data_IF_252244139240
#
_entry.id   IF_252244139240
#
_cell.length_a   1.000
_cell.length_b   1.000
_cell.length_c   1.000
_cell.angle_alpha   90.00
_cell.angle_beta   90.00
_cell.angle_gamma   90.00
#
_symmetry.space_group_name_H-M   'P 1'
#
loop_
_entity.id
_entity.type
_entity.pdbx_description
1 polymer ?
#
# COMPACT_ATOMS: atom_id res chain seq x y z
N UNK A 1 -0.97 2.27 15.67
CA UNK A 1 0.50 1.89 15.87
C UNK A 1 0.87 2.29 14.72
N UNK A 2 1.88 3.34 14.44
CA UNK A 2 2.67 3.13 12.94
C UNK A 2 3.80 3.20 12.65
N UNK A 3 4.14 2.48 11.90
CA UNK A 3 5.34 2.24 11.08
C UNK A 3 5.90 2.38 10.03
N UNK A 4 6.77 3.10 9.48
CA UNK A 4 7.26 3.40 8.33
C UNK A 4 8.15 2.11 7.73
N UNK A 5 8.39 1.93 6.48
CA UNK A 5 9.36 0.97 6.07
C UNK A 5 9.68 1.40 4.66
N UNK A 6 10.85 0.96 4.22
CA UNK A 6 11.25 0.71 2.71
C UNK A 6 11.09 -0.63 2.29
N UNK A 7 10.83 -1.25 1.00
CA UNK A 7 10.40 -1.91 0.60
C UNK A 7 12.20 -2.29 -0.19
N UNK A 8 12.59 -3.71 0.13
CA UNK A 8 14.05 -4.03 -0.28
C UNK A 8 14.72 -3.51 -1.20
N UNK A 9 14.01 -3.62 -2.78
CA UNK A 9 14.23 -3.44 -3.70
C UNK A 9 13.89 -1.95 -4.91
N UNK A 10 12.75 -1.09 -3.98
CA UNK A 10 12.39 -0.08 -5.15
C UNK A 10 11.90 1.02 -4.05
N UNK A 11 10.98 1.93 -4.13
CA UNK A 11 11.46 3.55 -4.14
C UNK A 11 9.93 3.37 -3.21
N UNK A 12 9.08 2.25 -2.88
CA UNK A 12 8.08 1.76 -2.11
C UNK A 12 7.76 2.27 -1.02
N UNK A 13 7.53 3.08 -0.24
CA UNK A 13 7.29 3.05 0.86
C UNK A 13 6.05 2.80 1.56
N UNK A 14 5.81 1.88 2.69
CA UNK A 14 4.50 1.48 3.47
C UNK A 14 4.91 2.22 4.61
N UNK A 15 3.30 1.85 5.03
CA UNK A 15 2.95 2.38 6.77
C UNK A 15 1.58 1.28 6.92
N UNK A 16 1.23 1.24 7.99
CA UNK A 16 0.58 0.33 8.52
C UNK A 16 -0.57 1.38 8.95
N UNK A 17 -1.86 1.18 9.09
CA UNK A 17 -3.00 1.62 9.67
C UNK A 17 -4.15 0.57 10.03
N UNK A 18 -4.96 1.54 10.90
CA UNK A 18 -6.58 0.13 10.85
C UNK A 18 -7.23 0.64 9.36
N UNK A 19 -8.30 -0.21 9.59
CA UNK A 19 -9.88 -0.41 8.89
C UNK A 19 -10.01 1.33 8.65
N UNK A 20 -10.69 1.80 9.67
CA UNK A 20 -11.03 2.95 9.99
C UNK A 20 -10.24 4.11 9.24
N UNK A 21 -9.18 4.04 9.74
CA UNK A 21 -8.34 5.26 9.13
C UNK A 21 -7.46 5.11 7.86
N UNK A 22 -7.65 3.75 6.91
CA UNK A 22 -7.22 3.63 5.56
C UNK A 22 -7.30 4.58 4.70
N UNK A 23 -8.88 5.22 4.39
CA UNK A 23 -9.09 6.20 3.63
C UNK A 23 -7.79 7.90 3.66
N UNK A 24 -7.52 7.91 5.29
CA UNK A 24 -7.24 9.13 5.68
C UNK A 24 -5.41 9.15 5.69
N UNK A 25 -5.17 7.45 5.98
CA UNK A 25 -4.04 7.18 5.31
C UNK A 25 -3.33 7.39 3.99
N UNK A 26 -4.20 6.59 2.63
CA UNK A 26 -4.23 7.03 1.24
C UNK A 26 -3.88 8.49 1.25
N UNK A 27 -4.89 9.12 1.82
CA UNK A 27 -5.04 10.86 1.49
C UNK A 27 -3.32 11.59 1.95
N UNK A 28 -2.54 10.83 3.10
CA UNK A 28 -1.79 11.35 3.62
C UNK A 28 -0.48 11.20 2.89
N UNK A 29 -0.50 9.48 2.37
CA UNK A 29 0.30 9.50 0.95
C UNK A 29 0.49 10.33 -0.24
N UNK A 30 -0.89 10.26 -0.30
CA UNK A 30 -1.29 11.23 -1.69
C UNK A 30 -0.47 12.70 -1.48
N UNK A 31 -0.38 12.97 -0.44
CA UNK A 31 -0.11 14.92 -0.09
C UNK A 31 1.53 14.64 -0.15
N UNK A 32 2.21 13.20 0.37
CA UNK A 32 3.86 13.30 0.97
C UNK A 32 4.33 13.02 -0.77
N UNK A 33 3.52 12.71 -1.64
CA UNK A 33 4.32 12.68 -2.89
C UNK A 33 3.93 13.95 -3.76
N UNK A 34 3.04 14.67 -3.91
CA UNK A 34 3.15 15.93 -3.95
C UNK A 34 4.08 16.92 -3.31
N UNK A 35 4.31 16.53 -2.06
CA UNK A 35 5.23 17.66 -1.12
C UNK A 35 6.68 17.28 -1.39
N UNK A 36 6.66 16.19 -1.87
CA UNK A 36 8.20 15.21 -2.35
C UNK A 36 8.44 15.82 -4.12
N UNK A 37 7.57 16.56 -4.50
CA UNK A 37 7.42 17.02 -5.99
C UNK A 37 8.16 15.33 -6.75
N UNK A 38 7.59 14.16 -6.21
CA UNK A 38 7.61 12.95 -6.93
C UNK A 38 6.76 12.28 -7.45
N UNK A 39 6.61 11.52 -8.93
CA UNK A 39 5.71 11.05 -9.75
C UNK A 39 5.01 9.81 -8.62
N UNK A 40 4.15 9.44 -8.16
CA UNK A 40 4.27 8.13 -7.52
C UNK A 40 2.33 7.87 -7.63
N UNK A 41 2.54 6.53 -6.76
CA UNK A 41 0.43 5.86 -6.94
C UNK A 41 0.82 5.76 -4.83
N UNK A 42 -0.51 6.01 -4.39
CA UNK A 42 -1.01 5.57 -3.03
C UNK A 42 -1.98 3.99 -3.06
N UNK A 43 -1.60 2.94 -2.56
CA UNK A 43 -2.71 1.65 -2.68
C UNK A 43 -2.62 1.15 -1.30
N UNK A 44 -3.87 1.24 -0.54
CA UNK A 44 -3.99 0.74 0.46
C UNK A 44 -4.33 -1.23 -0.30
N UNK A 45 -3.77 -1.87 0.57
CA UNK A 45 -4.05 -3.10 0.48
C UNK A 45 -4.45 -3.82 2.22
N UNK A 46 -4.89 -5.04 2.09
CA UNK A 46 -5.09 -5.40 3.54
C UNK A 46 -3.71 -6.68 3.65
N UNK A 47 -3.45 -6.67 4.57
CA UNK A 47 -2.53 -7.87 5.20
C UNK A 47 -2.71 -9.12 4.84
N UNK A 48 -1.69 -9.52 3.98
CA UNK A 48 -1.76 -10.98 3.22
C UNK A 48 -1.65 -12.06 4.11
N UNK A 49 -2.30 -12.82 5.02
CA UNK A 49 -1.99 -13.65 6.28
C UNK A 49 -1.38 -15.15 4.90
N UNK A 50 -1.90 -15.45 4.12
CA UNK A 50 -1.79 -16.25 3.36
C UNK A 50 -0.46 -16.49 1.90
N UNK A 51 -0.04 -17.45 1.78
CA UNK A 51 0.56 -17.38 1.22
C UNK A 51 0.50 -17.58 -0.65
N UNK A 52 0.98 -17.77 -1.88
CA UNK A 52 0.66 -18.01 -3.36
C UNK A 52 -0.80 -19.17 -3.44
N UNK A 53 -1.80 -19.05 -3.90
CA UNK A 53 -2.78 -19.46 -4.33
C UNK A 53 -2.93 -19.95 -5.72
N UNK A 54 -2.76 -21.27 -6.17
CA UNK A 54 -3.70 -21.52 -7.72
C UNK A 54 -4.98 -21.82 -7.88
N UNK A 55 -5.37 -20.51 -8.39
CA UNK A 55 -6.79 -20.96 -8.90
C UNK A 55 -7.28 -21.28 -10.43
N UNK A 56 -7.87 -21.96 -11.20
CA UNK A 56 -8.21 -22.51 -12.35
C UNK A 56 -9.53 -21.11 -12.31
N UNK A 57 -9.07 -20.41 -13.15
CA UNK A 57 -9.82 -19.42 -13.88
C UNK A 57 -10.32 -20.27 -15.29
N UNK A 58 -11.66 -20.47 -14.92
CA UNK A 58 -12.48 -20.78 -16.12
C UNK A 58 -12.97 -19.22 -16.90
N UNK A 59 -12.17 -18.70 -18.10
CA UNK A 59 -12.96 -17.46 -19.20
C UNK A 59 -13.95 -18.60 -19.39
N UNK A 60 -15.31 -17.47 -19.56
CA UNK A 60 -16.27 -17.77 -20.70
C UNK A 60 -17.18 -16.84 -20.94
#
# INVERSE_FOLDING_TARGET
MFGAGQSSWGPTVYGITDAANAGAARSAGERALDEAGVDGTVSVVEAADGGARVTDEQQH
#
